data_IF_015516566873
#
_entry.id   IF_015516566873
#
_cell.length_a   1.000
_cell.length_b   1.000
_cell.length_c   1.000
_cell.angle_alpha   90.00
_cell.angle_beta   90.00
_cell.angle_gamma   90.00
#
_symmetry.space_group_name_H-M   'P 1'
#
loop_
_entity.id
_entity.type
_entity.pdbx_description
1 polymer ?
#
# COMPACT_ATOMS: atom_id res chain seq x y z
N UNK A 1 -35.19 -12.09 3.07
CA UNK A 1 -33.79 -10.99 2.62
C UNK A 1 -32.93 -10.83 3.78
N UNK A 2 -31.63 -10.80 4.00
CA UNK A 2 -30.75 -10.54 4.51
C UNK A 2 -30.37 -9.33 4.31
N UNK A 3 -30.30 -8.34 5.77
CA UNK A 3 -30.05 -6.89 5.72
C UNK A 3 -28.32 -6.82 6.07
N UNK A 4 -27.77 -6.28 5.43
CA UNK A 4 -26.11 -5.83 5.62
C UNK A 4 -26.22 -4.72 5.92
N UNK A 5 -25.60 -4.18 7.61
CA UNK A 5 -25.53 -3.01 8.04
C UNK A 5 -24.06 -2.60 7.93
N UNK A 6 -23.11 -3.71 7.56
CA UNK A 6 -21.10 -3.46 7.70
C UNK A 6 -20.97 -4.34 7.40
N UNK A 7 -19.52 -4.32 7.23
CA UNK A 7 -18.34 -5.24 7.36
C UNK A 7 -17.55 -4.82 8.46
N UNK A 8 -16.87 -6.18 8.70
CA UNK A 8 -15.73 -5.98 9.81
C UNK A 8 -14.53 -6.32 8.86
N UNK A 9 -13.31 -6.00 9.60
CA UNK A 9 -11.75 -6.50 8.70
C UNK A 9 -10.94 -6.68 9.50
N UNK A 10 -10.62 -7.79 9.75
CA UNK A 10 -9.97 -8.10 10.89
C UNK A 10 -8.12 -8.66 10.54
N UNK A 11 -7.10 -7.97 10.98
CA UNK A 11 -6.04 -8.17 11.03
C UNK A 11 -5.19 -9.04 11.48
N UNK A 12 -4.11 -9.77 10.97
CA UNK A 12 -3.75 -11.05 12.03
C UNK A 12 -3.19 -11.13 13.30
N UNK A 13 -2.60 -9.79 13.83
CA UNK A 13 -2.23 -9.34 14.70
C UNK A 13 -3.63 -9.51 15.94
N UNK A 14 -5.07 -9.39 15.94
CA UNK A 14 -5.80 -9.44 16.20
C UNK A 14 -6.72 -7.81 16.14
N UNK A 15 -6.15 -6.76 15.86
CA UNK A 15 -6.64 -5.93 15.47
C UNK A 15 -7.17 -5.90 13.94
N UNK A 16 -8.33 -4.36 13.88
CA UNK A 16 -9.14 -4.41 13.02
C UNK A 16 -9.42 -3.24 12.71
N UNK A 17 -11.01 -2.97 12.19
CA UNK A 17 -11.74 -2.48 12.08
C UNK A 17 -13.57 -2.49 11.48
N UNK A 18 -14.28 -2.05 12.03
CA UNK A 18 -15.74 -2.02 12.19
C UNK A 18 -15.86 -0.82 10.97
N UNK A 19 -16.73 -1.47 9.79
CA UNK A 19 -17.52 -0.18 8.68
C UNK A 19 -18.95 -0.36 9.03
N UNK A 20 -19.50 0.29 9.19
CA UNK A 20 -20.65 0.53 9.47
C UNK A 20 -21.45 1.27 8.45
N UNK A 21 -22.67 0.80 7.04
CA UNK A 21 -23.35 1.91 6.76
C UNK A 21 -24.15 2.87 7.90
N UNK A 22 -24.11 4.15 6.93
CA UNK A 22 -25.84 4.98 7.39
C UNK A 22 -26.75 4.15 6.70
N UNK A 23 -26.59 3.67 5.70
CA UNK A 23 -27.82 3.33 5.12
C UNK A 23 -27.65 1.22 5.20
N UNK A 24 -28.53 1.25 5.23
CA UNK A 24 -28.41 -0.62 5.24
C UNK A 24 -28.52 -1.31 3.69
N UNK A 25 -27.92 -2.17 3.35
CA UNK A 25 -27.95 -2.77 2.07
C UNK A 25 -28.75 -3.79 2.30
N UNK A 26 -29.53 -4.32 1.25
CA UNK A 26 -30.04 -5.38 0.87
C UNK A 26 -29.16 -6.37 0.05
N UNK A 27 -28.88 -7.85 0.17
CA UNK A 27 -28.44 -8.60 -0.48
C UNK A 27 -29.92 -9.28 -1.27
N UNK A 28 -29.82 -9.28 -2.07
CA UNK A 28 -30.78 -10.74 -3.47
C UNK A 28 -29.51 -11.45 -3.65
N UNK A 29 -29.98 -12.92 -3.71
CA UNK A 29 -29.25 -13.94 -3.75
C UNK A 29 -29.19 -13.74 -5.15
N UNK A 30 -29.68 -12.75 -6.23
CA UNK A 30 -28.86 -12.70 -7.71
C UNK A 30 -28.50 -11.29 -7.10
N UNK A 31 -26.47 -11.13 -7.58
CA UNK A 31 -25.84 -10.09 -7.12
C UNK A 31 -26.37 -9.12 -7.65
N UNK A 32 -25.65 -7.50 -7.26
CA UNK A 32 -26.66 -6.27 -7.24
C UNK A 32 -27.08 -6.22 -8.05
N UNK A 33 -28.22 -6.38 -8.01
CA UNK A 33 -29.11 -5.67 -9.35
C UNK A 33 -28.31 -4.17 -9.16
N UNK A 34 -27.14 -3.75 -10.39
CA UNK A 34 -26.46 -2.37 -10.51
C UNK A 34 -27.92 -1.41 -10.37
N UNK A 35 -28.30 -0.61 -9.13
CA UNK A 35 -29.18 0.72 -9.35
C UNK A 35 -28.04 1.75 -10.07
N UNK A 36 -28.27 1.65 -11.44
CA UNK A 36 -27.75 2.34 -12.04
C UNK A 36 -28.32 3.97 -11.07
N UNK A 37 -27.01 4.63 -10.70
CA UNK A 37 -26.95 5.80 -10.17
C UNK A 37 -27.72 6.18 -11.22
N UNK A 38 -28.86 6.89 -10.64
CA UNK A 38 -29.45 8.01 -12.21
C UNK A 38 -28.36 8.67 -12.15
N UNK A 39 -28.05 8.98 -13.43
CA UNK A 39 -26.83 9.79 -13.80
C UNK A 39 -26.76 11.37 -13.37
N UNK A 40 -27.83 11.50 -13.05
CA UNK A 40 -28.06 13.05 -12.96
C UNK A 40 -27.66 14.16 -12.32
N UNK A 41 -26.91 13.55 -11.01
CA UNK A 41 -26.19 14.50 -10.20
C UNK A 41 -24.90 14.74 -10.52
N UNK A 42 -24.34 13.66 -11.38
CA UNK A 42 -23.13 13.67 -12.17
C UNK A 42 -23.15 14.22 -13.48
N UNK A 43 -23.83 15.29 -13.91
CA UNK A 43 -23.74 15.76 -14.90
C UNK A 43 -23.61 17.19 -15.26
N UNK A 44 -23.06 17.89 -13.96
CA UNK A 44 -22.59 19.05 -13.48
C UNK A 44 -21.05 19.21 -13.05
N UNK A 45 -20.40 17.75 -13.32
CA UNK A 45 -18.57 18.01 -13.09
C UNK A 45 -18.15 17.75 -14.31
N UNK A 46 -17.77 19.18 -14.56
CA UNK A 46 -16.09 19.21 -15.57
C UNK A 46 -15.48 17.71 -15.44
N UNK A 47 -15.05 17.65 -17.21
CA UNK A 47 -14.18 16.64 -17.20
C UNK A 47 -12.80 16.39 -16.31
N UNK A 48 -12.16 18.18 -15.42
CA UNK A 48 -11.24 17.94 -15.30
C UNK A 48 -11.58 17.75 -13.53
N UNK A 49 -12.38 18.05 -13.34
CA UNK A 49 -13.22 17.58 -11.82
C UNK A 49 -13.88 15.87 -11.24
N UNK A 50 -13.91 15.60 -12.68
CA UNK A 50 -14.46 14.36 -12.75
C UNK A 50 -13.29 13.26 -12.68
N UNK A 51 -12.33 14.05 -13.32
CA UNK A 51 -10.91 12.91 -13.33
C UNK A 51 -9.94 13.42 -12.12
N UNK A 52 -10.07 14.08 -11.30
CA UNK A 52 -9.11 14.33 -9.99
C UNK A 52 -9.75 13.51 -8.92
N UNK A 53 -11.85 13.83 -9.09
CA UNK A 53 -12.21 12.39 -8.32
C UNK A 53 -11.89 11.41 -8.21
N UNK A 54 -11.52 10.91 -9.88
CA UNK A 54 -11.24 9.14 -9.99
C UNK A 54 -10.03 9.07 -9.70
N UNK A 55 -8.63 10.11 -9.41
CA UNK A 55 -7.50 9.64 -9.68
C UNK A 55 -7.30 9.63 -7.48
N UNK A 56 -8.02 10.31 -7.16
CA UNK A 56 -8.08 10.71 -5.49
C UNK A 56 -8.93 9.40 -5.05
N UNK A 57 -9.99 8.80 -5.38
CA UNK A 57 -10.52 7.55 -5.38
C UNK A 57 -9.04 6.17 -5.62
N UNK A 58 -8.53 6.23 -6.66
CA UNK A 58 -7.54 5.41 -7.14
C UNK A 58 -6.49 5.38 -6.53
N UNK A 59 -6.31 6.89 -5.80
CA UNK A 59 -4.86 6.90 -4.82
C UNK A 59 -5.31 6.43 -3.29
N UNK A 60 -6.93 6.81 -2.96
CA UNK A 60 -7.02 6.44 -1.34
C UNK A 60 -7.08 4.31 -1.62
N UNK A 61 -7.75 4.00 -2.67
CA UNK A 61 -7.46 2.62 -2.57
C UNK A 61 -6.44 1.56 -3.06
N UNK A 62 -5.08 2.39 -3.42
CA UNK A 62 -4.09 2.24 -3.47
C UNK A 62 -3.51 1.87 -1.77
N UNK A 63 -3.27 3.44 -1.63
CA UNK A 63 -3.17 3.72 -0.15
C UNK A 63 -3.57 2.31 0.74
N UNK A 64 -5.32 2.15 0.69
CA UNK A 64 -5.93 1.07 1.42
C UNK A 64 -4.97 -0.47 1.49
N UNK A 65 -4.86 -0.36 -0.11
CA UNK A 65 -4.12 -1.87 -0.43
C UNK A 65 -2.83 -2.35 0.41
N UNK A 66 -1.89 -1.03 0.05
CA UNK A 66 -0.73 -1.18 0.54
C UNK A 66 -0.34 -1.57 2.04
N UNK A 67 -1.13 -0.36 2.89
CA UNK A 67 -1.48 -0.62 4.29
C UNK A 67 -2.07 -2.21 4.72
N UNK A 68 -2.99 -2.57 3.68
CA UNK A 68 -3.60 -4.04 3.95
C UNK A 68 -2.19 -4.92 3.84
N UNK A 69 -1.76 -4.89 2.87
CA UNK A 69 -0.84 -5.80 2.93
C UNK A 69 0.67 -5.65 3.54
N UNK A 70 1.20 -4.49 4.09
CA UNK A 70 1.82 -4.79 4.64
C UNK A 70 1.63 -5.04 6.43
N UNK A 71 0.24 -4.64 6.70
CA UNK A 71 -0.42 -5.00 7.91
C UNK A 71 -0.45 -6.79 8.17
N UNK A 72 -1.12 -7.57 7.02
CA UNK A 72 -1.46 -8.67 6.92
C UNK A 72 -0.47 -9.81 6.44
N UNK A 73 0.90 -9.62 6.41
CA UNK A 73 2.09 -9.89 5.71
C UNK A 73 3.46 -9.90 6.58
N UNK A 74 4.20 -10.51 6.74
CA UNK A 74 5.63 -10.22 7.37
C UNK A 74 6.43 -9.71 6.68
N UNK A 75 7.19 -9.05 6.30
CA UNK A 75 8.34 -8.25 5.94
C UNK A 75 9.15 -8.48 6.42
N UNK A 76 10.29 -8.29 6.11
CA UNK A 76 11.67 -8.53 6.87
C UNK A 76 12.83 -7.03 6.17
N UNK A 77 12.53 -6.70 5.51
CA UNK A 77 13.43 -5.80 5.01
C UNK A 77 12.75 -4.00 4.43
N UNK A 78 13.07 -3.11 5.00
CA UNK A 78 12.52 -1.75 4.53
C UNK A 78 13.39 -1.58 2.95
N UNK A 79 13.42 -1.06 2.07
CA UNK A 79 14.25 -1.21 0.67
C UNK A 79 13.88 0.14 0.33
N UNK A 80 15.04 0.68 -0.39
CA UNK A 80 14.83 1.71 -0.93
C UNK A 80 16.05 1.60 -2.37
N UNK A 81 15.40 1.65 -3.46
CA UNK A 81 15.97 1.64 -4.52
C UNK A 81 15.92 2.80 -5.81
N UNK A 82 17.02 3.44 -6.11
CA UNK A 82 17.12 4.99 -6.69
C UNK A 82 17.82 4.18 -7.97
N UNK A 83 17.86 4.73 -9.07
CA UNK A 83 18.20 4.65 -10.25
C UNK A 83 19.75 5.49 -10.24
N UNK A 84 20.97 5.18 -11.59
CA UNK A 84 21.99 5.87 -11.41
C UNK A 84 21.65 6.83 -12.41
N UNK A 85 20.87 6.64 -13.57
CA UNK A 85 20.61 7.55 -14.40
C UNK A 85 19.78 9.18 -13.67
N UNK A 86 20.13 10.06 -14.05
CA UNK A 86 20.71 11.32 -13.43
C UNK A 86 19.17 12.10 -14.01
N UNK A 87 18.82 11.93 -15.35
CA UNK A 87 17.79 12.33 -16.35
C UNK A 87 16.35 12.12 -16.21
N UNK A 88 15.95 13.60 -15.74
CA UNK A 88 14.33 13.32 -15.72
C UNK A 88 13.63 13.00 -16.37
N UNK A 89 12.15 12.54 -16.37
CA UNK A 89 11.30 12.59 -17.66
C UNK A 89 11.16 10.86 -18.22
N UNK A 90 12.08 10.27 -17.35
CA UNK A 90 12.39 8.44 -17.94
C UNK A 90 11.64 7.68 -16.64
N UNK A 91 10.07 8.23 -16.55
CA UNK A 91 9.38 7.41 -15.40
C UNK A 91 9.35 6.39 -16.01
N UNK A 92 8.53 5.77 -16.94
CA UNK A 92 7.88 4.32 -17.86
C UNK A 92 9.54 3.72 -17.88
N UNK A 93 10.33 3.91 -17.98
CA UNK A 93 11.60 3.20 -18.07
C UNK A 93 11.75 2.58 -16.98
N UNK A 94 11.78 3.33 -15.87
CA UNK A 94 11.93 3.15 -14.28
C UNK A 94 11.05 2.17 -13.75
N UNK A 95 9.57 2.21 -14.32
CA UNK A 95 8.97 1.64 -14.17
C UNK A 95 8.95 -0.09 -14.21
N UNK A 96 9.34 0.06 -15.30
CA UNK A 96 9.64 -0.85 -16.58
C UNK A 96 10.74 -1.78 -15.64
N UNK A 97 12.08 -1.42 -15.77
CA UNK A 97 12.89 -1.80 -14.93
C UNK A 97 12.58 -2.40 -13.59
N UNK A 98 12.13 -1.87 -12.69
CA UNK A 98 11.25 -2.38 -11.37
C UNK A 98 10.43 -3.20 -11.89
N UNK A 99 9.97 -3.51 -12.35
CA UNK A 99 9.00 -4.68 -13.01
C UNK A 99 9.59 -6.16 -13.35
N UNK A 100 10.87 -5.37 -13.94
CA UNK A 100 11.86 -6.85 -14.97
C UNK A 100 12.47 -6.84 -13.60
N UNK A 101 12.86 -6.27 -12.32
CA UNK A 101 13.52 -6.64 -11.25
C UNK A 101 13.13 -7.66 -10.56
N UNK A 102 11.78 -6.67 -10.24
CA UNK A 102 10.74 -7.63 -9.04
C UNK A 102 10.80 -9.37 -9.57
N UNK A 103 10.35 -9.17 -10.78
CA UNK A 103 10.09 -10.91 -11.61
C UNK A 103 11.13 -11.56 -11.41
N UNK A 104 12.54 -11.10 -11.58
CA UNK A 104 13.83 -11.70 -12.02
C UNK A 104 14.34 -11.90 -10.27
N UNK A 105 14.30 -11.33 -9.69
CA UNK A 105 14.16 -11.67 -8.31
C UNK A 105 13.19 -12.75 -7.89
N UNK A 106 12.27 -12.89 -8.18
CA UNK A 106 11.27 -14.02 -7.80
C UNK A 106 11.83 -15.28 -8.63
N UNK A 107 12.40 -14.99 -9.89
CA UNK A 107 12.63 -16.47 -10.64
C UNK A 107 13.97 -16.88 -10.22
N UNK A 108 14.76 -15.70 -9.55
CA UNK A 108 16.09 -16.51 -9.15
C UNK A 108 15.88 -17.19 -7.83
N UNK A 109 15.68 -16.74 -6.90
CA UNK A 109 14.76 -16.80 -5.31
C UNK A 109 13.84 -17.75 -4.79
N UNK A 110 12.93 -17.81 -5.74
CA UNK A 110 11.72 -18.38 -5.39
C UNK A 110 10.76 -17.59 -4.85
N UNK A 111 10.51 -18.16 -3.64
CA UNK A 111 9.40 -17.40 -2.73
C UNK A 111 9.96 -15.68 -2.60
N UNK A 112 9.45 -14.76 -3.25
CA UNK A 112 9.66 -13.58 -2.54
C UNK A 112 8.32 -12.24 -2.36
N UNK A 113 8.12 -12.39 -1.46
CA UNK A 113 7.10 -11.16 -1.05
C UNK A 113 7.34 -10.32 -0.89
N UNK A 114 6.98 -8.76 -1.77
CA UNK A 114 7.47 -7.66 -1.81
C UNK A 114 5.37 -6.26 -1.81
N UNK A 115 5.39 -5.74 -1.31
CA UNK A 115 4.91 -4.51 -2.13
C UNK A 115 5.73 -3.16 -1.90
N UNK A 116 6.10 -2.71 -3.06
CA UNK A 116 6.73 -1.43 -3.63
C UNK A 116 5.99 -0.28 -4.26
N UNK A 117 6.93 0.89 -3.98
CA UNK A 117 5.15 1.83 -4.22
C UNK A 117 6.72 2.88 -4.85
N UNK A 118 6.35 3.84 -6.04
CA UNK A 118 6.72 4.72 -6.36
C UNK A 118 6.81 5.83 -5.26
N UNK A 119 8.29 7.00 -5.45
CA UNK A 119 8.37 8.25 -4.65
C UNK A 119 8.87 9.26 -5.38
N UNK A 120 8.25 10.04 -5.81
CA UNK A 120 9.04 11.17 -6.14
C UNK A 120 9.74 11.90 -5.23
N UNK A 121 11.41 11.76 -5.39
CA UNK A 121 12.34 12.64 -4.90
C UNK A 121 12.11 14.51 -5.27
N UNK A 122 13.16 15.14 -4.17
CA UNK A 122 12.53 16.44 -4.24
C UNK A 122 13.44 16.80 -5.76
N UNK A 123 14.50 15.83 -6.08
CA UNK A 123 15.05 16.37 -7.81
C UNK A 123 14.24 16.10 -8.75
N UNK A 124 13.11 15.33 -8.64
CA UNK A 124 12.47 15.17 -9.74
C UNK A 124 12.51 13.95 -9.66
N UNK A 125 13.16 12.82 -9.48
CA UNK A 125 13.05 11.64 -10.03
C UNK A 125 12.59 10.38 -9.12
N UNK A 126 12.44 9.28 -9.94
CA UNK A 126 11.44 8.06 -8.98
C UNK A 126 12.15 7.11 -7.89
N UNK A 127 12.12 7.46 -6.96
CA UNK A 127 12.38 6.75 -6.06
C UNK A 127 11.83 5.12 -5.74
N UNK A 128 11.92 4.15 -5.14
CA UNK A 128 11.14 3.01 -5.10
C UNK A 128 10.96 2.99 -3.24
N UNK A 129 10.43 2.44 -3.29
CA UNK A 129 10.10 2.17 -1.46
C UNK A 129 9.52 1.22 -1.39
N UNK A 130 9.50 0.02 -0.47
CA UNK A 130 9.36 -1.42 -0.40
C UNK A 130 9.29 -2.05 0.94
N UNK A 131 8.55 -3.03 0.88
CA UNK A 131 8.41 -3.85 2.27
C UNK A 131 8.81 -5.00 1.61
N UNK A 132 9.97 -5.38 1.57
CA UNK A 132 10.44 -7.38 1.42
C UNK A 132 10.66 -8.08 2.28
N UNK A 133 10.41 -9.27 1.40
CA UNK A 133 10.91 -10.32 2.23
C UNK A 133 12.46 -10.49 1.42
N UNK A 134 13.74 -10.87 2.33
CA UNK A 134 15.00 -10.45 1.63
C UNK A 134 15.89 -11.47 2.52
N UNK A 135 14.86 -12.31 3.04
CA UNK A 135 15.95 -13.51 4.33
C UNK A 135 16.82 -14.29 3.64
N UNK A 136 16.32 -14.69 2.30
CA UNK A 136 17.06 -16.11 1.83
C UNK A 136 17.97 -15.39 0.98
N UNK A 137 18.22 -14.01 0.77
CA UNK A 137 19.08 -13.17 -0.29
C UNK A 137 20.64 -12.65 0.72
N UNK A 138 21.65 -12.97 -0.54
CA UNK A 138 22.62 -12.22 0.18
C UNK A 138 22.74 -10.97 -0.04
N UNK A 139 23.02 -10.34 1.30
CA UNK A 139 23.04 -8.65 1.30
C UNK A 139 24.42 -8.72 2.33
N UNK A 140 25.15 -8.08 1.44
CA UNK A 140 26.37 -7.24 1.98
C UNK A 140 26.23 -5.53 2.60
N UNK A 141 26.84 -5.46 3.51
CA UNK A 141 26.90 -3.71 4.19
C UNK A 141 27.02 -2.96 3.60
N UNK A 142 26.21 -2.22 4.12
CA UNK A 142 26.86 -0.89 3.36
C UNK A 142 27.51 0.24 3.64
N UNK A 143 28.79 1.19 2.78
CA UNK A 143 29.65 1.53 3.66
C UNK A 143 29.37 2.92 3.38
N UNK A 144 29.53 3.86 3.98
CA UNK A 144 29.61 5.48 3.52
C UNK A 144 30.99 5.66 2.87
N UNK A 145 30.83 6.12 1.82
CA UNK A 145 31.85 6.39 0.41
C UNK A 145 32.82 7.90 0.73
N UNK A 146 32.49 8.54 1.76
CA UNK A 146 33.49 9.53 2.35
C UNK A 146 34.34 9.19 3.73
N UNK A 147 33.66 8.43 4.95
CA UNK A 147 34.27 8.25 5.75
C UNK A 147 34.68 6.54 5.73
N UNK A 148 34.55 5.99 4.84
CA UNK A 148 34.65 4.49 4.55
C UNK A 148 34.40 3.73 6.24
N UNK A 149 32.98 4.13 6.72
CA UNK A 149 32.46 3.65 7.62
C UNK A 149 31.49 2.98 7.80
N UNK A 150 30.53 2.02 8.06
CA UNK A 150 29.86 0.95 8.10
C UNK A 150 28.16 1.68 8.19
N UNK A 151 27.41 2.18 7.57
CA UNK A 151 26.24 2.71 7.35
C UNK A 151 25.37 1.84 8.65
N UNK A 152 24.92 2.94 9.79
CA UNK A 152 24.21 2.14 10.64
C UNK A 152 22.84 2.90 10.98
N UNK A 153 21.91 2.90 10.86
CA UNK A 153 20.61 3.36 11.12
C UNK A 153 19.74 2.83 12.19
N UNK A 154 19.03 3.56 13.08
CA UNK A 154 18.32 3.21 14.10
C UNK A 154 18.94 1.64 14.77
N UNK A 155 20.39 1.57 14.93
CA UNK A 155 21.16 0.33 15.54
C UNK A 155 21.28 -0.67 14.24
N UNK A 156 20.89 -0.86 13.79
CA UNK A 156 21.15 -1.74 12.32
C UNK A 156 22.16 -1.25 11.47
N UNK A 157 22.78 -2.46 10.64
CA UNK A 157 23.53 -2.18 9.64
C UNK A 157 22.65 -1.84 8.20
N UNK A 158 22.58 -0.82 7.68
CA UNK A 158 22.06 -0.57 6.25
C UNK A 158 22.85 -1.73 5.55
N UNK A 159 22.16 -2.34 4.71
CA UNK A 159 22.86 -3.20 3.51
C UNK A 159 22.21 -2.98 2.23
N UNK A 160 23.47 -3.33 1.38
CA UNK A 160 23.61 -3.09 -0.09
C UNK A 160 22.47 -4.53 -0.69
N UNK A 161 21.79 -3.95 -1.32
CA UNK A 161 20.91 -5.01 -2.32
C UNK A 161 21.71 -5.16 -3.94
N UNK A 162 22.70 -6.24 -3.88
CA UNK A 162 23.77 -6.47 -4.66
C UNK A 162 22.92 -6.54 -6.09
N UNK A 163 22.04 -7.17 -6.59
CA UNK A 163 20.91 -7.44 -7.27
C UNK A 163 20.51 -6.48 -8.44
N UNK A 164 20.50 -4.89 -7.39
CA UNK A 164 19.94 -3.78 -7.93
C UNK A 164 21.22 -3.25 -8.67
N UNK A 165 22.54 -2.81 -7.44
CA UNK A 165 23.08 -2.04 -7.76
C UNK A 165 24.09 -2.44 -9.08
N UNK A 166 24.19 -3.87 -9.48
CA UNK A 166 25.02 -4.47 -10.68
C UNK A 166 24.90 -3.50 -11.68
N UNK A 167 22.99 -3.31 -12.24
CA UNK A 167 22.69 -2.47 -13.16
C UNK A 167 21.94 -1.72 -13.54
N UNK A 168 21.40 -1.33 -11.99
CA UNK A 168 20.18 0.00 -12.05
C UNK A 168 20.83 0.83 -11.23
N UNK A 169 21.23 0.80 -10.05
CA UNK A 169 21.65 2.17 -9.57
C UNK A 169 22.11 1.56 -8.22
N UNK A 170 21.52 2.42 -6.89
CA UNK A 170 21.82 1.89 -5.59
C UNK A 170 20.46 1.47 -4.93
N UNK A 171 20.72 0.33 -3.99
CA UNK A 171 19.92 0.27 -3.31
C UNK A 171 20.23 -0.62 -2.01
N UNK A 172 19.50 0.01 -0.67
CA UNK A 172 19.61 -0.34 0.21
C UNK A 172 18.46 -1.00 1.03
N UNK A 173 18.79 -1.69 1.95
CA UNK A 173 18.19 -2.87 2.62
C UNK A 173 18.26 -2.25 4.24
N UNK A 174 17.39 -2.09 5.22
CA UNK A 174 16.87 -1.71 6.19
C UNK A 174 16.23 -2.79 7.35
N UNK A 175 16.63 -3.75 7.97
CA UNK A 175 15.57 -4.44 9.03
C UNK A 175 13.98 -2.99 9.26
N UNK A 176 13.45 -4.29 8.82
CA UNK A 176 11.62 -3.71 9.51
C UNK A 176 11.58 -4.18 11.04
N UNK A 177 11.38 -3.05 12.04
CA UNK A 177 11.69 -3.26 13.32
C UNK A 177 10.13 -2.99 13.73
N UNK A 178 9.07 -2.47 12.43
CA UNK A 178 7.57 -2.24 13.58
C UNK A 178 6.93 -2.23 12.02
N UNK A 179 6.06 -2.92 11.73
CA UNK A 179 5.15 -3.41 10.27
C UNK A 179 3.97 -1.89 9.55
N UNK A 180 3.25 -1.71 10.98
CA UNK A 180 2.27 -0.68 11.70
C UNK A 180 3.27 0.61 10.83
N UNK A 181 4.62 0.87 11.23
CA UNK A 181 5.27 2.03 11.00
C UNK A 181 5.66 1.99 9.76
N UNK A 182 5.67 0.96 9.13
CA UNK A 182 6.61 0.92 7.99
C UNK A 182 5.29 1.18 7.13
N UNK A 183 4.50 0.39 7.08
CA UNK A 183 2.97 0.66 6.36
C UNK A 183 2.61 1.98 6.14
N UNK A 184 2.84 2.75 7.73
CA UNK A 184 2.16 4.77 7.63
C UNK A 184 3.37 5.13 6.84
N UNK A 185 4.60 4.50 6.35
CA UNK A 185 5.89 5.37 5.85
C UNK A 185 5.34 5.25 4.48
N UNK A 186 5.47 4.15 3.93
CA UNK A 186 4.98 4.05 2.69
C UNK A 186 3.54 4.61 2.21
N UNK A 187 2.52 4.58 2.99
CA UNK A 187 1.39 4.79 2.47
C UNK A 187 1.14 6.62 2.62
N UNK A 188 2.26 7.07 3.28
CA UNK A 188 2.22 8.89 3.02
C UNK A 188 2.48 9.54 1.75
N UNK A 189 3.49 8.73 0.72
CA UNK A 189 3.82 9.05 -0.44
C UNK A 189 2.79 8.99 -1.31
N UNK A 190 1.88 8.03 -1.27
CA UNK A 190 0.51 7.94 -2.37
C UNK A 190 -0.21 8.62 -2.00
N UNK A 191 0.01 9.67 -1.45
CA UNK A 191 -1.05 11.05 -1.42
C UNK A 191 -0.96 12.60 -1.15
N UNK A 192 0.57 12.61 -1.17
CA UNK A 192 0.99 13.83 -0.88
C UNK A 192 1.32 14.15 -2.45
N UNK A 193 1.65 13.17 -3.60
CA UNK A 193 2.55 13.68 -4.78
C UNK A 193 2.39 12.78 -5.79
N UNK A 194 1.09 12.40 -5.87
CA UNK A 194 0.94 10.71 -6.41
C UNK A 194 0.74 11.30 -7.83
N UNK A 195 -0.12 12.10 -8.09
CA UNK A 195 -0.54 12.58 -9.69
C UNK A 195 0.87 12.76 -9.89
N UNK A 196 1.59 14.01 -9.82
CA UNK A 196 2.97 14.02 -10.17
C UNK A 196 3.85 13.00 -9.69
N UNK A 197 3.86 11.94 -9.10
CA UNK A 197 4.50 11.25 -9.01
C UNK A 197 4.72 9.99 -10.26
N UNK A 198 3.73 9.83 -10.52
CA UNK A 198 3.07 8.80 -11.98
C UNK A 198 1.83 9.21 -12.45
N UNK A 199 1.66 9.34 -13.45
CA UNK A 199 0.78 9.65 -14.18
C UNK A 199 -0.70 8.91 -13.80
N UNK A 200 -1.85 9.43 -13.86
CA UNK A 200 -3.30 9.50 -13.85
C UNK A 200 -3.76 7.94 -13.77
N UNK A 201 -3.03 7.08 -15.18
CA UNK A 201 -3.27 5.64 -15.81
C UNK A 201 -2.23 4.86 -14.74
N UNK A 202 -1.44 5.29 -14.61
CA UNK A 202 -0.22 3.86 -14.42
C UNK A 202 -0.73 3.25 -12.85
N UNK A 203 0.14 2.02 -12.72
CA UNK A 203 0.43 1.42 -11.52
C UNK A 203 0.70 2.14 -10.36
N UNK A 204 -0.04 1.79 -9.18
CA UNK A 204 0.22 3.03 -8.14
C UNK A 204 1.30 2.02 -6.78
N UNK A 205 1.47 0.85 -7.03
CA UNK A 205 1.99 -0.13 -6.22
C UNK A 205 2.40 -1.32 -7.28
N UNK A 206 3.02 -1.91 -6.62
CA UNK A 206 3.72 -3.41 -7.18
C UNK A 206 3.82 -4.36 -6.26
N UNK A 207 2.80 -5.32 -5.66
CA UNK A 207 3.09 -6.59 -4.88
C UNK A 207 3.04 -8.08 -5.73
N UNK A 208 3.98 -8.54 -4.25
CA UNK A 208 3.53 -10.03 -5.04
C UNK A 208 2.45 -10.88 -5.08
N UNK A 209 2.00 -12.00 -5.74
CA UNK A 209 0.88 -12.80 -5.88
C UNK A 209 0.72 -13.30 -4.70
N UNK A 210 -0.14 -13.87 -3.94
CA UNK A 210 -0.52 -14.37 -2.81
C UNK A 210 -0.39 -13.85 -1.81
N UNK A 211 -0.05 -12.60 -1.40
CA UNK A 211 -0.44 -11.95 -0.40
C UNK A 211 -1.62 -11.83 0.55
N UNK A 212 -1.63 -12.01 1.55
CA UNK A 212 -2.69 -11.90 3.07
C UNK A 212 -3.41 -10.63 2.44
N UNK A 213 -4.62 -10.79 2.99
CA UNK A 213 -5.66 -9.43 2.96
C UNK A 213 -5.99 -9.82 4.37
N UNK A 214 -6.87 -8.27 4.95
CA UNK A 214 -7.52 -8.59 6.30
C UNK A 214 -9.07 -9.58 5.85
N UNK A 215 -9.07 -10.54 6.85
CA UNK A 215 -10.69 -11.12 6.52
C UNK A 215 -11.49 -10.28 6.91
N UNK A 216 -12.59 -10.09 6.07
CA UNK A 216 -13.80 -9.54 5.77
C UNK A 216 -14.86 -10.48 5.84
N UNK A 217 -15.78 -9.93 6.87
CA UNK A 217 -17.04 -10.29 7.30
C UNK A 217 -18.19 -9.11 7.08
N UNK A 218 -19.12 -9.82 6.57
CA UNK A 218 -20.68 -9.25 6.36
C UNK A 218 -21.25 -8.91 8.18
N UNK A 219 -21.21 -7.80 8.46
CA UNK A 219 -22.64 -7.53 9.50
C UNK A 219 -23.83 -8.03 9.55
N UNK A 220 -24.61 -8.50 9.91
CA UNK A 220 -26.02 -8.49 9.92
C UNK A 220 -26.54 -8.25 11.30
N UNK A 221 -25.89 -7.55 12.11
CA UNK A 221 -26.70 -7.00 13.38
C UNK A 221 -25.56 -5.68 13.85
N UNK A 222 -25.95 -4.62 14.19
CA UNK A 222 -25.33 -3.77 14.37
C UNK A 222 -24.94 -3.71 15.18
N UNK A 223 -23.25 -3.74 15.81
CA UNK A 223 -22.66 -3.15 16.96
C UNK A 223 -22.64 -2.33 17.34
N UNK A 224 -23.01 -2.07 19.02
CA UNK A 224 -23.29 -1.15 19.79
C UNK A 224 -21.45 -0.68 20.47
N UNK A 225 -21.96 0.65 20.27
CA UNK A 225 -20.04 1.10 20.79
C UNK A 225 -20.73 2.12 22.04
N UNK A 226 -19.65 2.52 23.24
CA UNK A 226 -19.84 2.83 24.19
C UNK A 226 -18.65 4.46 24.00
N UNK A 227 -18.20 4.07 23.11
CA UNK A 227 -17.37 5.28 22.47
C UNK A 227 -17.65 6.39 21.42
N UNK A 228 -17.21 7.33 20.93
CA UNK A 228 -17.43 8.13 19.40
C UNK A 228 -16.46 6.72 18.53
N UNK A 229 -17.05 7.52 17.18
CA UNK A 229 -16.74 6.64 16.27
C UNK A 229 -15.06 7.60 16.06
N UNK A 230 -14.26 6.30 15.03
CA UNK A 230 -12.97 7.26 14.89
C UNK A 230 -13.03 8.21 13.77
N UNK A 231 -13.64 8.01 12.76
CA UNK A 231 -13.97 8.23 11.54
C UNK A 231 -15.56 8.15 10.64
N UNK A 232 -16.35 9.47 10.33
CA UNK A 232 -18.07 9.21 9.92
C UNK A 232 -17.53 10.34 8.53
N UNK A 233 -18.81 9.18 7.48
CA UNK A 233 -18.74 10.74 6.58
C UNK A 233 -20.05 10.26 6.47
N UNK A 234 -21.04 10.95 5.03
CA UNK A 234 -22.17 10.68 4.98
C UNK A 234 -23.24 9.18 4.04
N UNK A 235 -21.93 8.76 4.45
CA UNK A 235 -21.79 7.40 3.73
C UNK A 235 -21.62 5.96 5.12
N UNK A 236 -20.82 6.43 5.50
CA UNK A 236 -19.98 5.31 6.64
C UNK A 236 -19.45 5.48 7.70
N UNK A 237 -19.48 4.70 9.37
CA UNK A 237 -18.94 5.11 9.85
C UNK A 237 -17.98 4.25 10.69
N UNK A 238 -16.62 4.41 10.49
CA UNK A 238 -15.44 3.63 11.40
C UNK A 238 -15.47 3.65 12.68
N UNK A 239 -14.89 2.24 13.21
CA UNK A 239 -14.00 2.04 14.44
C UNK A 239 -13.37 1.23 14.45
N UNK A 240 -12.10 2.14 14.62
CA UNK A 240 -10.53 1.07 15.29
C UNK A 240 -10.47 0.28 16.29
N UNK A 241 -10.29 -0.59 16.01
CA UNK A 241 -10.47 -2.08 16.82
C UNK A 241 -9.32 -2.84 17.16
N UNK A 242 -8.78 -2.24 18.47
CA UNK A 242 -7.53 -2.75 18.76
C UNK A 242 -7.48 -4.50 18.99
N UNK A 243 -8.41 -4.96 19.51
CA UNK A 243 -8.75 -6.57 19.46
C UNK A 243 -10.20 -6.90 18.93
N UNK A 244 -10.03 -7.47 17.61
CA UNK A 244 -11.47 -7.97 17.20
C UNK A 244 -11.91 -8.80 18.01
N UNK A 245 -11.51 -9.66 18.71
CA UNK A 245 -13.07 -11.03 19.93
C UNK A 245 -13.25 -10.10 20.77
N UNK A 246 -13.26 -8.36 20.56
CA UNK A 246 -13.98 -7.53 21.43
C UNK A 246 -15.72 -7.60 21.12
N UNK A 247 -15.57 -7.42 20.04
CA UNK A 247 -17.04 -7.20 19.36
C UNK A 247 -17.62 -8.41 18.69
N UNK A 248 -17.09 -9.66 18.21
CA UNK A 248 -17.72 -10.71 17.38
C UNK A 248 -17.97 -11.39 19.15
#
# INVERSE_FOLDING_TARGET
MAQIYGKTFSYPDGSGYVMIYKQAHSTYDSGPEKKKKERDDLFELSEEERDEENAGRSARRSKKAVRDYVACNTFTHFVTLTFRDEQSGKDDYRLKVLTNWLRYMKKKHGKFNYVVIPERHKDGRLHFHGAVDLTEFELEKAYNKETGKPIIRHGNHVRDIIEWQKNNGWGSAEIIRDQKKTANYMTKYITKDFETTVSKHKKKYWCSKGLNKPVQKSLRVLPQFSRPADWENDFVIIYNIDDMNSIL
#
